data_IF_085697404419
#
_entry.id   IF_085697404419
#
_cell.length_a   1.000
_cell.length_b   1.000
_cell.length_c   1.000
_cell.angle_alpha   90.00
_cell.angle_beta   90.00
_cell.angle_gamma   90.00
#
_symmetry.space_group_name_H-M   'P 1'
#
loop_
_entity.id
_entity.type
_entity.pdbx_description
1 polymer ?
#
# COMPACT_ATOMS: atom_id res chain seq x y z
N UNK A 1 35.88 -34.14 -10.95
CA UNK A 1 34.12 -34.85 -10.78
C UNK A 1 33.23 -33.60 -11.87
N UNK A 2 32.16 -34.45 -12.45
CA UNK A 2 31.83 -34.38 -13.80
C UNK A 2 31.03 -32.57 -13.91
N UNK A 3 31.12 -32.17 -14.99
CA UNK A 3 30.52 -31.06 -15.62
C UNK A 3 29.49 -31.88 -16.65
N UNK A 4 28.11 -32.19 -16.25
CA UNK A 4 27.17 -32.75 -17.07
C UNK A 4 26.51 -31.41 -17.97
N UNK A 5 26.74 -31.34 -19.30
CA UNK A 5 26.40 -30.64 -20.09
C UNK A 5 24.46 -31.45 -20.15
N UNK A 6 23.94 -30.54 -20.01
CA UNK A 6 22.24 -30.86 -20.38
C UNK A 6 21.79 -29.48 -21.68
N UNK A 7 21.55 -31.14 -23.03
CA UNK A 7 20.88 -30.48 -24.02
C UNK A 7 19.53 -29.47 -24.32
N UNK A 8 19.88 -29.03 -24.87
CA UNK A 8 18.34 -27.58 -24.71
C UNK A 8 17.48 -28.39 -25.73
N UNK A 9 16.65 -28.69 -25.83
CA UNK A 9 15.20 -29.60 -26.26
C UNK A 9 14.33 -28.56 -26.13
N UNK A 10 13.95 -27.39 -27.27
CA UNK A 10 12.61 -26.32 -27.62
C UNK A 10 11.76 -27.44 -28.30
N UNK A 11 10.52 -27.85 -27.71
CA UNK A 11 9.57 -28.45 -28.20
C UNK A 11 8.60 -26.68 -27.97
N UNK A 12 8.33 -26.24 -29.19
CA UNK A 12 6.80 -25.61 -29.53
C UNK A 12 5.95 -26.21 -29.45
N UNK A 13 4.81 -26.29 -28.92
CA UNK A 13 3.60 -26.97 -29.06
C UNK A 13 2.48 -25.67 -29.06
N UNK A 14 2.27 -24.88 -30.27
CA UNK A 14 1.16 -24.08 -31.09
C UNK A 14 0.01 -25.24 -31.04
N UNK A 15 -1.41 -25.03 -30.62
CA UNK A 15 -2.44 -25.26 -31.25
C UNK A 15 -3.73 -24.76 -30.21
N UNK A 16 -4.10 -23.72 -30.10
CA UNK A 16 -5.38 -23.50 -30.98
C UNK A 16 -6.56 -23.12 -30.75
N UNK A 17 -7.21 -21.66 -29.96
CA UNK A 17 -8.70 -21.02 -30.28
C UNK A 17 -9.77 -21.91 -30.25
N UNK A 18 -10.82 -21.70 -29.37
CA UNK A 18 -12.05 -21.37 -29.48
C UNK A 18 -12.96 -22.87 -28.64
N UNK A 19 -13.65 -22.32 -27.75
CA UNK A 19 -15.51 -21.93 -28.18
C UNK A 19 -16.39 -21.66 -26.63
N UNK A 20 -16.76 -20.36 -26.40
CA UNK A 20 -17.94 -20.05 -25.88
C UNK A 20 -18.27 -21.12 -24.01
N UNK A 21 -18.61 -20.76 -23.14
CA UNK A 21 -19.41 -19.21 -22.47
C UNK A 21 -19.49 -19.34 -21.39
N UNK A 22 -19.70 -18.48 -20.99
CA UNK A 22 -20.54 -17.46 -19.53
C UNK A 22 -19.43 -16.97 -18.72
N UNK A 23 -19.33 -15.85 -18.51
CA UNK A 23 -19.28 -15.15 -17.33
C UNK A 23 -18.05 -15.29 -16.55
N UNK A 24 -16.73 -14.38 -16.44
CA UNK A 24 -16.25 -13.69 -15.59
C UNK A 24 -15.17 -12.72 -15.98
N UNK A 25 -15.90 -11.19 -16.42
CA UNK A 25 -14.99 -10.21 -16.92
C UNK A 25 -14.92 -9.49 -15.46
N UNK A 26 -13.53 -9.57 -15.13
CA UNK A 26 -13.21 -8.15 -14.22
C UNK A 26 -12.13 -8.56 -13.74
N UNK A 27 -11.76 -10.09 -13.50
CA UNK A 27 -10.06 -10.41 -13.12
C UNK A 27 -8.88 -10.17 -13.97
N UNK A 28 -9.16 -9.82 -15.41
CA UNK A 28 -7.80 -10.21 -16.11
C UNK A 28 -7.44 -8.62 -15.90
N UNK A 29 -7.88 -7.19 -16.09
CA UNK A 29 -7.03 -6.00 -16.41
C UNK A 29 -6.45 -5.94 -14.60
N UNK A 30 -6.72 -6.47 -13.92
CA UNK A 30 -5.94 -6.33 -12.64
C UNK A 30 -4.27 -7.21 -12.55
N UNK A 31 -4.21 -7.76 -13.64
CA UNK A 31 -2.93 -8.68 -13.59
C UNK A 31 -2.21 -8.30 -14.76
N UNK A 32 -2.93 -7.30 -15.68
CA UNK A 32 -2.11 -7.41 -16.99
C UNK A 32 -1.24 -6.01 -16.65
N UNK A 33 -1.66 -5.02 -15.50
CA UNK A 33 -0.55 -3.72 -14.86
C UNK A 33 0.52 -4.56 -14.05
N UNK A 34 0.31 -5.45 -13.95
CA UNK A 34 1.56 -5.70 -13.25
C UNK A 34 2.64 -6.21 -14.01
N UNK A 35 2.81 -6.67 -15.78
CA UNK A 35 4.07 -7.22 -16.23
C UNK A 35 4.19 -6.50 -18.08
N UNK A 36 3.72 -5.21 -17.93
CA UNK A 36 4.43 -4.60 -19.65
C UNK A 36 4.72 -3.08 -19.02
N UNK A 37 6.08 -3.16 -18.81
CA UNK A 37 7.22 -2.29 -19.17
C UNK A 37 8.79 -2.53 -18.69
N UNK A 38 9.62 -2.89 -19.77
CA UNK A 38 11.15 -2.23 -19.88
C UNK A 38 11.88 -2.21 -18.80
N UNK A 39 12.76 -3.75 -18.92
CA UNK A 39 13.94 -3.80 -18.38
C UNK A 39 15.17 -2.64 -17.83
N UNK A 40 15.35 -2.79 -17.00
CA UNK A 40 17.32 -3.42 -17.26
C UNK A 40 17.63 -3.58 -15.59
N UNK A 41 18.48 -4.20 -15.55
CA UNK A 41 19.64 -4.76 -14.25
C UNK A 41 19.46 -5.03 -12.90
N UNK A 42 19.92 -5.99 -12.16
CA UNK A 42 19.78 -6.06 -11.07
C UNK A 42 19.41 -7.23 -10.00
N UNK A 43 19.41 -7.94 -9.79
CA UNK A 43 19.87 -9.62 -8.90
C UNK A 43 19.13 -9.34 -7.71
N UNK A 44 18.29 -10.20 -6.91
CA UNK A 44 18.49 -11.63 -5.93
C UNK A 44 16.96 -11.14 -4.85
N UNK A 45 16.15 -12.14 -5.53
CA UNK A 45 15.22 -12.77 -4.28
C UNK A 45 14.13 -13.77 -4.79
N UNK A 46 14.65 -15.06 -5.18
CA UNK A 46 14.44 -16.12 -4.56
C UNK A 46 12.90 -16.59 -3.73
N UNK A 47 11.94 -17.67 -4.31
CA UNK A 47 11.05 -18.11 -3.55
C UNK A 47 9.97 -17.24 -3.72
N UNK A 48 9.18 -17.56 -4.80
CA UNK A 48 7.24 -17.93 -4.83
C UNK A 48 7.25 -19.00 -5.53
N UNK A 49 7.38 -20.42 -5.12
CA UNK A 49 6.90 -22.04 -5.50
C UNK A 49 5.04 -21.21 -5.73
N UNK A 50 4.80 -21.40 -7.19
CA UNK A 50 3.73 -21.22 -7.69
C UNK A 50 2.78 -22.61 -7.73
N UNK A 51 2.02 -23.35 -6.66
CA UNK A 51 0.86 -23.85 -6.54
C UNK A 51 -0.33 -22.89 -6.67
N UNK A 52 -0.56 -22.81 -7.65
CA UNK A 52 -2.16 -22.61 -7.81
C UNK A 52 -3.20 -23.39 -7.42
N UNK A 53 -3.49 -23.42 -6.65
CA UNK A 53 -4.91 -24.13 -5.74
C UNK A 53 -6.25 -23.12 -6.12
N UNK A 54 -7.28 -23.40 -6.53
CA UNK A 54 -8.27 -22.20 -6.35
C UNK A 54 -8.87 -22.40 -4.80
N UNK A 55 -8.17 -22.50 -3.80
CA UNK A 55 -8.50 -22.17 -2.57
C UNK A 55 -7.19 -21.40 -2.00
N UNK A 56 -6.52 -20.99 -2.79
CA UNK A 56 -5.37 -20.00 -2.59
C UNK A 56 -5.89 -18.33 -2.62
N UNK A 57 -6.48 -17.82 -3.73
CA UNK A 57 -6.75 -16.90 -3.71
C UNK A 57 -7.99 -16.23 -2.51
N UNK A 58 -8.30 -16.42 -1.92
CA UNK A 58 -9.23 -16.72 -0.85
C UNK A 58 -8.70 -16.55 0.16
N UNK A 59 -7.49 -17.43 0.37
CA UNK A 59 -6.65 -17.27 1.55
C UNK A 59 -5.69 -15.86 1.71
N UNK A 60 -5.25 -15.39 0.33
CA UNK A 60 -4.25 -14.29 0.01
C UNK A 60 -5.46 -12.94 0.11
N UNK A 61 -6.79 -12.91 -0.23
CA UNK A 61 -7.96 -11.70 0.11
C UNK A 61 -7.85 -11.47 1.72
N UNK A 62 -8.52 -12.95 2.20
CA UNK A 62 -8.68 -12.64 3.47
C UNK A 62 -6.95 -12.23 4.51
N UNK A 63 -5.48 -13.00 3.97
CA UNK A 63 -4.85 -12.04 4.79
C UNK A 63 -4.86 -10.78 4.12
N UNK A 64 -4.95 -10.66 3.29
CA UNK A 64 -5.01 -8.35 2.61
C UNK A 64 -6.24 -7.62 3.75
N UNK A 65 -7.26 -8.67 3.64
CA UNK A 65 -8.40 -8.02 4.47
C UNK A 65 -7.85 -7.61 6.03
N UNK A 66 -6.97 -8.75 6.65
CA UNK A 66 -6.27 -9.00 7.75
C UNK A 66 -5.28 -7.45 7.76
N UNK A 67 -4.59 -7.44 7.06
CA UNK A 67 -3.80 -6.36 6.88
C UNK A 67 -4.16 -5.02 6.99
N UNK A 68 -5.40 -4.58 6.40
CA UNK A 68 -6.06 -3.65 5.89
C UNK A 68 -6.68 -3.02 7.38
N UNK A 69 -7.18 -3.89 7.83
CA UNK A 69 -7.54 -4.00 9.69
C UNK A 69 -6.38 -3.30 10.27
N UNK A 70 -5.36 -3.07 10.37
CA UNK A 70 -4.46 -2.53 10.90
C UNK A 70 -4.60 -1.06 10.62
N UNK A 71 -5.00 -0.45 9.40
CA UNK A 71 -5.57 1.09 9.57
C UNK A 71 -6.78 1.12 9.18
N UNK A 72 -8.10 0.50 9.59
CA UNK A 72 -9.41 0.57 9.78
C UNK A 72 -9.54 2.00 10.78
N UNK A 73 -10.78 2.31 10.49
CA UNK A 73 -11.19 3.83 10.86
C UNK A 73 -10.90 5.11 11.10
N UNK A 74 -10.54 6.14 11.39
CA UNK A 74 -9.96 7.12 10.96
C UNK A 74 -8.39 7.65 12.09
N UNK A 75 -8.20 8.55 11.55
CA UNK A 75 -6.68 9.09 11.88
C UNK A 75 -6.68 10.51 12.58
N UNK A 76 -5.84 11.20 12.96
CA UNK A 76 -5.81 12.51 12.87
C UNK A 76 -4.56 12.97 13.38
N UNK A 77 -3.88 14.20 12.60
CA UNK A 77 -2.64 14.75 12.91
C UNK A 77 -2.68 14.90 14.14
N UNK A 78 -1.69 14.74 14.92
CA UNK A 78 -0.77 15.32 16.71
C UNK A 78 -0.67 16.71 16.43
N UNK A 79 -0.48 17.62 15.28
CA UNK A 79 -0.77 19.15 15.08
C UNK A 79 -2.53 19.39 15.46
N UNK A 80 -2.60 20.70 16.18
CA UNK A 80 -3.61 21.25 16.13
C UNK A 80 -4.17 22.25 15.63
N UNK A 81 -5.32 22.68 14.92
CA UNK A 81 -5.73 23.61 14.58
C UNK A 81 -6.64 24.55 15.64
N UNK A 82 -6.70 25.80 15.29
CA UNK A 82 -8.37 26.89 15.42
C UNK A 82 -9.23 26.81 13.99
N UNK A 83 -10.62 26.23 14.48
CA UNK A 83 -11.28 26.91 13.43
C UNK A 83 -11.94 28.68 13.69
N UNK A 84 -13.08 28.79 12.88
CA UNK A 84 -13.14 30.55 12.96
C UNK A 84 -14.43 30.87 14.23
N UNK A 85 -14.64 29.38 14.52
CA UNK A 85 -15.53 29.63 15.54
C UNK A 85 -14.43 29.61 17.09
N UNK A 86 -13.52 29.69 16.88
CA UNK A 86 -12.56 29.33 17.79
C UNK A 86 -12.35 27.75 18.48
N UNK A 87 -12.91 27.15 18.12
CA UNK A 87 -12.85 25.65 18.83
C UNK A 87 -11.76 24.80 18.12
N UNK A 88 -11.03 24.19 18.75
CA UNK A 88 -9.89 23.53 18.42
C UNK A 88 -9.77 22.32 17.94
N UNK A 89 -9.28 21.67 16.35
CA UNK A 89 -9.44 20.15 16.41
C UNK A 89 -8.17 20.05 15.55
N UNK A 90 -7.66 18.48 15.20
CA UNK A 90 -6.79 18.05 14.87
C UNK A 90 -6.90 19.06 13.45
N UNK A 91 -5.49 19.53 13.11
CA UNK A 91 -4.96 19.66 11.64
C UNK A 91 -5.65 19.02 10.25
N UNK A 92 -5.49 17.82 10.56
CA UNK A 92 -6.51 17.06 9.50
C UNK A 92 -7.14 15.88 10.15
N UNK A 93 -7.84 14.77 10.05
CA UNK A 93 -8.43 13.80 9.81
C UNK A 93 -8.03 12.89 8.89
N UNK A 94 -7.96 11.77 8.99
CA UNK A 94 -7.28 10.74 8.01
C UNK A 94 -7.85 9.83 7.81
N UNK A 95 -8.18 9.21 6.87
CA UNK A 95 -8.81 7.95 6.07
C UNK A 95 -8.10 7.11 5.17
N UNK A 96 -7.75 6.01 5.25
CA UNK A 96 -6.42 5.11 4.50
C UNK A 96 -7.65 4.20 3.61
N UNK A 97 -7.38 4.29 2.23
CA UNK A 97 -7.70 3.28 1.60
C UNK A 97 -6.70 2.55 0.78
N UNK A 98 -7.00 1.30 -0.30
CA UNK A 98 -6.16 0.56 -0.91
C UNK A 98 -5.27 1.15 -1.91
N UNK A 99 -5.38 2.72 -2.15
CA UNK A 99 -4.38 3.16 -3.34
C UNK A 99 -4.17 4.40 -2.90
N UNK A 100 -5.39 5.39 -2.27
CA UNK A 100 -4.63 6.32 -1.53
C UNK A 100 -5.27 6.70 0.10
N UNK A 101 -4.53 7.87 0.30
CA UNK A 101 -4.65 8.62 2.00
C UNK A 101 -5.57 9.73 1.52
N UNK A 102 -6.67 9.96 2.42
CA UNK A 102 -8.06 11.24 2.40
C UNK A 102 -7.78 11.67 3.08
N UNK A 103 -7.26 13.05 3.08
CA UNK A 103 -6.89 14.12 4.62
C UNK A 103 -8.62 14.78 4.25
N UNK A 104 -8.67 15.56 5.42
CA UNK A 104 -9.81 16.39 5.76
C UNK A 104 -10.20 16.81 7.14
N UNK A 105 -11.65 17.45 6.95
CA UNK A 105 -12.17 18.15 8.46
C UNK A 105 -13.53 17.19 9.35
N UNK A 106 -14.17 17.51 9.91
CA UNK A 106 -14.70 17.53 9.95
C UNK A 106 -16.23 18.04 10.14
N UNK A 107 -17.38 18.04 9.54
CA UNK A 107 -18.18 19.24 9.30
C UNK A 107 -19.63 18.59 10.00
N UNK A 108 -20.33 18.52 10.80
CA UNK A 108 -21.55 18.73 11.42
C UNK A 108 -21.01 16.70 11.63
N UNK A 109 -20.15 15.99 12.26
CA UNK A 109 -19.58 14.72 12.11
C UNK A 109 -19.98 14.07 10.91
N UNK A 110 -19.30 13.90 9.72
CA UNK A 110 -18.87 14.04 8.63
C UNK A 110 -17.68 14.72 8.34
N UNK A 111 -16.78 13.06 7.86
CA UNK A 111 -15.44 13.55 7.12
C UNK A 111 -15.85 14.04 5.41
N UNK A 112 -15.08 15.34 5.85
CA UNK A 112 -15.34 16.17 4.24
C UNK A 112 -13.65 16.00 4.07
N UNK A 113 -13.40 15.44 2.74
CA UNK A 113 -12.02 15.25 2.00
C UNK A 113 -11.72 16.59 1.58
N UNK A 114 -10.17 17.24 1.92
CA UNK A 114 -9.77 18.14 1.49
C UNK A 114 -9.10 18.45 0.21
N UNK A 115 -8.05 17.15 0.47
CA UNK A 115 -7.24 16.15 -0.30
C UNK A 115 -6.91 14.98 -0.34
N UNK A 116 -6.14 14.24 -1.75
CA UNK A 116 -6.31 12.98 -1.58
C UNK A 116 -4.56 12.73 -2.10
N UNK A 117 -3.84 12.23 -1.49
CA UNK A 117 -2.45 11.52 -1.51
C UNK A 117 -2.52 9.80 -2.21
N UNK A 118 -1.53 9.59 -3.23
CA UNK A 118 -1.39 8.44 -3.71
C UNK A 118 -0.49 7.27 -2.75
N UNK A 119 -1.07 6.14 -2.62
CA UNK A 119 -0.35 5.42 -2.26
C UNK A 119 0.32 4.51 -2.93
N UNK A 120 1.70 4.51 -3.04
CA UNK A 120 2.83 3.75 -3.87
C UNK A 120 2.60 2.08 -3.33
N UNK A 121 3.22 1.70 -2.14
CA UNK A 121 3.18 0.50 -1.06
C UNK A 121 2.80 0.56 -0.12
N UNK A 122 2.12 -0.39 0.26
CA UNK A 122 2.20 -0.53 1.82
C UNK A 122 2.57 -2.04 2.03
N UNK A 123 3.28 -2.78 3.07
CA UNK A 123 4.19 -3.39 3.79
C UNK A 123 3.16 -3.45 5.19
N UNK A 124 2.44 -4.39 4.67
CA UNK A 124 2.23 -4.96 6.82
C UNK A 124 2.92 -6.41 7.40
N UNK A 125 3.24 -5.99 8.59
CA UNK A 125 4.15 -7.16 9.24
C UNK A 125 4.12 -6.48 10.59
N UNK A 126 5.05 -6.75 11.64
CA UNK A 126 5.53 -6.42 12.67
C UNK A 126 4.58 -4.57 13.14
N UNK A 127 5.50 -3.83 11.64
CA UNK A 127 5.21 -2.55 11.27
C UNK A 127 4.22 -2.29 10.15
N UNK A 128 3.03 -1.36 10.07
CA UNK A 128 2.48 -0.98 9.04
C UNK A 128 3.70 0.02 8.53
N UNK A 129 4.09 -0.07 7.41
CA UNK A 129 4.62 1.05 6.74
C UNK A 129 4.43 1.29 5.13
N UNK A 130 3.61 2.74 5.36
CA UNK A 130 2.89 2.97 3.95
C UNK A 130 3.66 4.08 3.39
N UNK A 131 4.35 4.16 1.68
CA UNK A 131 4.86 4.93 1.19
C UNK A 131 4.24 5.97 0.12
N UNK A 132 4.08 7.29 0.31
CA UNK A 132 2.89 7.66 -0.48
C UNK A 132 3.48 9.09 -1.25
N UNK A 133 2.61 9.53 -2.32
CA UNK A 133 3.79 10.49 -3.03
C UNK A 133 2.23 11.78 -2.80
N UNK A 134 2.48 12.53 -1.80
CA UNK A 134 1.31 14.04 -2.11
C UNK A 134 1.27 14.80 -3.26
N UNK A 135 0.09 15.17 -3.68
CA UNK A 135 -0.72 16.12 -4.58
C UNK A 135 0.74 17.02 -5.10
N UNK A 136 1.78 18.00 -4.36
CA UNK A 136 2.55 18.64 -4.53
C UNK A 136 4.14 17.78 -5.05
N UNK A 137 3.98 16.46 -5.15
CA UNK A 137 5.07 15.45 -5.33
C UNK A 137 6.11 15.28 -4.58
N UNK A 138 5.63 15.74 -3.23
CA UNK A 138 6.71 15.07 -1.86
C UNK A 138 6.49 13.64 -1.83
N UNK A 139 7.44 12.86 -1.60
CA UNK A 139 7.66 11.78 -1.23
C UNK A 139 7.73 11.22 0.45
N UNK A 140 6.43 10.50 0.43
CA UNK A 140 6.83 10.23 2.64
C UNK A 140 6.47 9.12 2.84
N UNK A 141 6.50 8.59 4.12
CA UNK A 141 6.39 7.49 4.42
C UNK A 141 5.89 7.70 6.14
N UNK A 142 4.33 6.89 6.05
CA UNK A 142 3.81 7.01 7.68
C UNK A 142 3.95 4.92 8.14
N UNK A 143 4.84 5.04 9.25
CA UNK A 143 4.96 4.14 9.72
C UNK A 143 4.49 4.01 10.97
N UNK A 144 4.20 3.04 11.32
CA UNK A 144 3.65 2.16 13.15
C UNK A 144 4.80 2.62 13.94
N UNK A 145 4.43 3.21 15.13
CA UNK A 145 5.54 3.60 16.36
C UNK A 145 5.79 2.62 16.86
N UNK A 146 7.20 2.23 17.27
CA UNK A 146 7.73 0.83 17.93
C UNK A 146 6.93 0.32 19.35
N UNK A 147 6.98 1.90 19.76
CA UNK A 147 5.94 1.81 20.68
C UNK A 147 4.34 1.49 21.12
N UNK A 148 3.77 1.98 20.16
CA UNK A 148 2.42 1.92 20.01
C UNK A 148 1.90 1.93 18.70
N UNK A 149 0.63 0.64 18.51
CA UNK A 149 0.35 0.36 17.16
C UNK A 149 -0.65 1.38 16.66
N UNK A 150 -0.92 2.62 17.21
CA UNK A 150 -2.08 3.47 17.34
C UNK A 150 -1.43 5.16 17.28
N UNK A 151 -0.08 4.44 16.59
CA UNK A 151 0.39 5.88 15.98
C UNK A 151 1.14 5.45 14.66
N UNK A 152 0.88 6.52 13.97
CA UNK A 152 1.83 6.46 12.56
C UNK A 152 2.64 7.76 12.71
N UNK A 153 3.90 7.41 12.48
CA UNK A 153 5.32 8.30 12.20
C UNK A 153 5.18 8.67 11.13
N UNK A 154 5.19 10.45 10.69
CA UNK A 154 5.50 10.74 9.24
C UNK A 154 6.97 10.91 9.19
N UNK A 155 7.08 10.53 8.20
CA UNK A 155 9.02 10.82 7.31
C UNK A 155 8.72 11.38 6.05
N UNK A 156 9.05 12.87 5.53
CA UNK A 156 9.03 13.10 4.61
C UNK A 156 10.20 12.75 3.57
N UNK A 157 10.38 11.27 3.62
CA UNK A 157 10.95 10.80 2.74
C UNK A 157 10.92 9.13 2.76
N UNK A 158 10.91 8.40 1.41
CA UNK A 158 10.94 6.70 1.26
C UNK A 158 12.17 6.30 1.68
N UNK A 159 13.34 6.96 1.86
CA UNK A 159 14.45 6.51 2.39
C UNK A 159 14.66 6.14 3.88
N UNK A 160 14.39 4.87 4.35
CA UNK A 160 14.40 4.23 5.79
C UNK A 160 16.01 5.39 6.79
N UNK A 161 17.52 5.36 5.85
CA UNK A 161 18.27 5.88 6.45
C UNK A 161 18.35 7.75 6.34
N UNK A 162 16.78 7.94 5.75
CA UNK A 162 17.00 9.57 6.20
C UNK A 162 16.43 10.19 7.39
N UNK A 163 15.31 8.82 7.88
CA UNK A 163 14.53 8.79 8.77
C UNK A 163 15.00 10.01 10.31
N UNK A 164 15.81 10.35 10.65
CA UNK A 164 16.15 10.90 11.53
C UNK A 164 16.37 12.58 11.22
N UNK A 165 15.95 12.91 10.03
CA UNK A 165 16.31 13.96 9.74
C UNK A 165 14.67 14.12 8.97
N UNK A 166 14.12 13.54 8.55
CA UNK A 166 13.08 13.50 7.87
C UNK A 166 11.57 13.51 8.86
N UNK A 167 11.97 12.98 9.93
CA UNK A 167 10.74 12.66 11.15
C UNK A 167 9.71 14.12 11.39
N UNK A 168 9.09 14.10 11.10
CA UNK A 168 7.81 15.13 11.29
C UNK A 168 6.77 14.90 12.04
N UNK A 169 6.80 15.16 13.59
CA UNK A 169 6.07 14.86 15.14
C UNK A 169 4.59 15.54 14.58
N UNK A 170 4.30 16.70 13.86
CA UNK A 170 3.15 17.60 13.82
C UNK A 170 2.16 16.53 12.66
N UNK A 171 3.16 16.17 11.78
CA UNK A 171 1.96 15.07 10.30
C UNK A 171 2.23 13.96 10.47
N UNK A 172 2.69 13.22 12.31
CA UNK A 172 1.78 12.12 12.33
C UNK A 172 0.64 11.95 13.21
N UNK A 173 0.34 10.54 12.85
CA UNK A 173 -1.37 10.32 12.96
C UNK A 173 -1.33 9.71 14.17
N UNK A 174 -2.19 9.76 15.17
CA UNK A 174 -2.96 8.86 16.08
C UNK A 174 -4.05 8.47 15.61
N UNK A 175 -4.70 7.26 15.93
CA UNK A 175 -6.36 7.03 15.47
C UNK A 175 -6.82 7.46 16.86
N UNK A 176 -8.34 7.62 16.13
CA UNK A 176 -9.16 8.07 16.66
C UNK A 176 -10.05 7.30 17.68
N UNK A 177 -10.22 7.38 18.87
CA UNK A 177 -10.91 6.48 19.86
C UNK A 177 -12.53 6.26 19.83
#
# INVERSE_FOLDING_TARGET
>A
MRRVALTLVLTITALSMMSCGKKEKDIAETIEEIYDDGADDGSTSDNISREANEDSADGLVSVLKDYNAQLDGRWQTASMSYEADGSMQPEFYVEFTENEIKYGHLKDEEFVVDHVDKIESMLFGEKCVIQATASTGVKYTYQTSESDSNILEYYETWNEEEYPDAYRGGASLSRCE
#
